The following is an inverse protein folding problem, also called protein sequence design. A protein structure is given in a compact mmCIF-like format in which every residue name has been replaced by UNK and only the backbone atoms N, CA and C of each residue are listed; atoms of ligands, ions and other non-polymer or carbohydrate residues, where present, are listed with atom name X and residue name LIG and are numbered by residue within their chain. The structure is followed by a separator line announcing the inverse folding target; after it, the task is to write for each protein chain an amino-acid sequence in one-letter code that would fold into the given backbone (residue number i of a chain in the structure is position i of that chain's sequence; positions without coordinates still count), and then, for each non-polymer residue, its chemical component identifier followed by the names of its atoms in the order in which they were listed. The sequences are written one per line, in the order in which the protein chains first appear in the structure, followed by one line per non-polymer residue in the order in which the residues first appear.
data_IF_014459297094
#
_entry.id   IF_014459297094
#
_cell.length_a   1.000
_cell.length_b   1.000
_cell.length_c   1.000
_cell.angle_alpha   90.00
_cell.angle_beta   90.00
_cell.angle_gamma   90.00
#
_symmetry.space_group_name_H-M   'P 1'
#
loop_
_entity.id
_entity.type
_entity.pdbx_description
1 polymer ?
#
# COMPACT_ATOMS: atom_id res chain seq x y z
N UNK A 1 -21.02 -23.15 -5.29
CA UNK A 1 -19.37 -22.77 -4.90
C UNK A 1 -19.48 -21.38 -4.06
N UNK A 2 -19.21 -21.34 -3.13
CA UNK A 2 -19.03 -20.31 -2.02
C UNK A 2 -17.99 -19.39 -2.53
N UNK A 3 -17.70 -18.13 -3.04
CA UNK A 3 -16.68 -17.35 -2.94
C UNK A 3 -16.24 -17.06 -1.88
N UNK A 4 -14.97 -17.23 -1.65
CA UNK A 4 -14.56 -16.73 -0.21
C UNK A 4 -13.59 -15.52 -0.64
N UNK A 5 -14.35 -14.23 -0.92
CA UNK A 5 -14.12 -13.09 -0.99
C UNK A 5 -13.32 -12.48 -0.25
N UNK A 6 -11.90 -11.49 0.05
CA UNK A 6 -11.45 -11.88 0.92
C UNK A 6 -11.86 -10.22 1.81
N UNK A 7 -11.86 -10.38 3.07
CA UNK A 7 -12.62 -9.69 3.59
C UNK A 7 -11.87 -8.84 4.62
N UNK A 8 -11.69 -7.62 5.04
CA UNK A 8 -10.92 -6.31 5.63
C UNK A 8 -11.06 -7.16 6.60
N UNK A 9 -9.89 -6.86 7.82
CA UNK A 9 -10.23 -7.50 9.36
C UNK A 9 -9.74 -6.03 9.53
N UNK A 10 -10.18 -5.51 10.39
CA UNK A 10 -9.88 -4.32 12.02
C UNK A 10 -9.57 -4.93 13.41
N UNK A 11 -8.00 -4.32 13.59
CA UNK A 11 -7.83 -4.64 14.57
C UNK A 11 -7.72 -3.00 15.64
N UNK A 12 -7.75 -3.08 16.78
CA UNK A 12 -7.45 -2.09 17.62
C UNK A 12 -6.59 -2.62 18.30
N UNK A 13 -5.21 -2.17 19.01
CA UNK A 13 -4.91 -2.39 19.72
C UNK A 13 -4.66 -4.11 19.81
N UNK A 14 -4.29 -4.66 18.85
CA UNK A 14 -4.08 -6.09 18.67
C UNK A 14 -5.32 -6.95 18.61
N UNK A 15 -6.59 -6.23 19.45
CA UNK A 15 -8.02 -6.96 19.68
C UNK A 15 -8.46 -7.03 18.23
N UNK A 16 -8.94 -8.15 17.34
CA UNK A 16 -10.01 -7.74 16.17
C UNK A 16 -11.51 -7.48 16.92
N UNK A 17 -12.03 -6.54 15.92
CA UNK A 17 -13.15 -5.47 15.58
C UNK A 17 -14.45 -6.40 15.23
N UNK A 18 -15.23 -6.64 16.25
CA UNK A 18 -16.33 -7.96 15.68
C UNK A 18 -17.68 -7.08 15.39
N UNK A 19 -17.80 -6.13 15.97
CA UNK A 19 -19.12 -5.16 16.04
C UNK A 19 -18.60 -3.68 15.55
N UNK A 20 -19.79 -3.23 14.02
CA UNK A 20 -19.46 -1.87 14.28
C UNK A 20 -20.87 -1.08 14.44
N UNK A 21 -20.96 0.57 14.34
CA UNK A 21 -19.99 0.72 14.65
C UNK A 21 -19.12 0.57 16.05
N UNK A 22 -17.42 0.49 15.64
CA UNK A 22 -16.63 0.47 16.97
C UNK A 22 -16.72 1.90 16.89
N UNK A 23 -16.89 2.63 18.53
CA UNK A 23 -15.98 3.66 19.35
C UNK A 23 -15.63 3.64 20.53
N UNK A 24 -14.44 4.50 20.77
CA UNK A 24 -13.57 4.84 21.73
C UNK A 24 -13.56 6.17 21.64
N UNK A 25 -12.88 6.85 22.74
CA UNK A 25 -12.42 8.10 23.13
C UNK A 25 -11.79 8.91 22.01
N UNK A 26 -10.88 8.09 21.03
CA UNK A 26 -10.15 8.79 19.98
C UNK A 26 -10.22 8.22 18.75
N UNK A 27 -11.48 7.19 18.31
CA UNK A 27 -11.81 6.85 17.24
C UNK A 27 -13.06 6.09 16.40
N UNK A 28 -13.60 6.66 15.63
CA UNK A 28 -15.46 5.57 15.09
C UNK A 28 -14.39 4.65 13.75
N UNK A 29 -14.82 3.70 14.21
CA UNK A 29 -15.34 3.08 12.91
C UNK A 29 -16.08 2.03 12.13
N UNK A 30 -16.22 2.47 11.22
CA UNK A 30 -18.08 1.98 10.71
C UNK A 30 -17.30 1.16 9.40
N UNK A 31 -18.27 0.33 8.86
CA UNK A 31 -18.74 -0.34 8.15
C UNK A 31 -19.50 0.09 7.19
N UNK A 32 -18.72 0.86 6.00
CA UNK A 32 -19.87 1.54 4.69
C UNK A 32 -20.16 0.54 3.59
N UNK A 33 -21.38 0.32 2.76
CA UNK A 33 -21.67 -0.80 2.15
C UNK A 33 -21.71 -2.11 2.28
N UNK A 34 -21.40 -2.65 3.77
CA UNK A 34 -21.38 -4.05 4.33
C UNK A 34 -20.09 -4.16 4.17
N UNK A 35 -19.04 -3.58 3.60
CA UNK A 35 -17.31 -4.55 3.32
C UNK A 35 -16.88 -3.18 3.55
N UNK A 36 -16.90 -2.24 3.09
CA UNK A 36 -15.36 -0.72 2.90
C UNK A 36 -15.58 -0.35 4.51
N UNK A 37 -14.11 -0.10 4.69
CA UNK A 37 -13.92 0.29 5.99
C UNK A 37 -13.88 1.46 6.77
N UNK A 38 -14.59 2.57 7.14
CA UNK A 38 -14.56 4.32 7.31
C UNK A 38 -13.95 4.02 8.83
N UNK A 39 -12.82 5.23 9.22
CA UNK A 39 -12.13 5.03 10.00
C UNK A 39 -11.92 6.56 10.65
N UNK A 40 -12.92 7.10 11.64
CA UNK A 40 -13.12 8.71 11.74
C UNK A 40 -11.77 8.62 12.88
N UNK A 41 -10.90 9.89 13.02
CA UNK A 41 -10.08 10.23 14.16
C UNK A 41 -11.08 11.45 14.31
N UNK A 42 -11.48 11.75 15.36
CA UNK A 42 -12.24 12.94 15.61
C UNK A 42 -11.42 14.40 15.84
N UNK A 43 -10.64 13.71 16.85
CA UNK A 43 -10.05 15.38 17.65
C UNK A 43 -9.11 15.49 15.98
N UNK A 44 -8.98 14.93 15.39
CA UNK A 44 -7.31 15.25 14.51
C UNK A 44 -8.29 15.85 12.95
N UNK A 45 -9.54 15.66 12.95
CA UNK A 45 -10.32 15.73 11.84
C UNK A 45 -9.91 14.81 10.24
N UNK A 46 -9.35 13.75 11.18
CA UNK A 46 -8.74 12.60 10.15
C UNK A 46 -9.67 11.59 9.66
N UNK A 47 -10.14 11.48 8.36
CA UNK A 47 -10.56 10.42 7.91
C UNK A 47 -9.85 9.45 6.83
N UNK A 48 -10.06 8.07 7.11
CA UNK A 48 -9.58 7.12 6.42
C UNK A 48 -10.26 6.22 5.70
N UNK A 49 -11.05 5.77 4.32
CA UNK A 49 -11.69 5.23 3.71
C UNK A 49 -10.70 4.00 3.25
N UNK A 50 -11.59 2.49 3.34
CA UNK A 50 -10.42 1.31 2.47
C UNK A 50 -11.93 1.04 2.02
N UNK A 51 -11.72 0.59 0.57
CA UNK A 51 -12.41 0.09 -0.23
C UNK A 51 -11.92 -1.67 -0.58
N UNK A 52 -12.86 -2.46 -0.21
CA UNK A 52 -12.01 -3.76 -0.21
C UNK A 52 -12.13 -4.49 -1.52
N UNK A 53 -12.86 -4.00 -2.61
CA UNK A 53 -12.96 -4.09 -3.81
C UNK A 53 -11.60 -4.21 -4.78
N UNK A 54 -10.85 -3.33 -4.14
CA UNK A 54 -9.67 -2.63 -5.07
C UNK A 54 -8.66 -2.79 -4.18
N UNK A 55 -8.60 -2.81 -2.59
CA UNK A 55 -7.72 -2.38 -1.71
C UNK A 55 -6.52 -1.03 -1.68
N UNK A 56 -7.87 -0.51 -2.22
CA UNK A 56 -7.38 1.08 -2.29
C UNK A 56 -8.04 1.75 -0.88
N UNK A 57 -7.20 2.98 -0.35
CA UNK A 57 -7.50 3.68 0.56
C UNK A 57 -7.62 4.88 0.17
N UNK A 58 -7.82 6.14 1.17
CA UNK A 58 -8.10 7.46 0.81
C UNK A 58 -8.23 7.94 2.19
N UNK A 59 -7.07 8.78 2.38
CA UNK A 59 -7.11 10.05 3.74
C UNK A 59 -7.17 11.38 3.36
N UNK A 60 -8.50 11.43 4.27
CA UNK A 60 -9.30 13.04 4.07
C UNK A 60 -8.48 13.84 4.99
N UNK A 61 -8.42 15.10 4.92
CA UNK A 61 -8.06 15.90 6.26
C UNK A 61 -8.52 17.59 5.67
N UNK A 62 -8.40 18.43 6.79
CA UNK A 62 -9.24 19.22 6.69
C UNK A 62 -8.00 20.56 6.26
N UNK A 63 -7.71 21.40 4.98
CA UNK A 63 -7.09 22.21 4.66
C UNK A 63 -6.96 23.19 4.98
N UNK A 64 -7.60 23.40 6.19
CA UNK A 64 -7.61 24.79 6.93
C UNK A 64 -6.43 24.61 8.26
N UNK A 65 -6.39 22.97 8.79
CA UNK A 65 -5.85 22.65 9.79
C UNK A 65 -4.26 21.95 9.27
N UNK A 66 -4.14 21.64 8.26
CA UNK A 66 -3.49 20.59 7.71
C UNK A 66 -2.66 21.43 6.31
N UNK A 67 -2.87 22.86 5.62
CA UNK A 67 -2.45 23.28 4.66
C UNK A 67 -0.68 23.65 5.11
N UNK A 68 -0.16 23.24 3.96
CA UNK A 68 1.62 23.25 4.27
C UNK A 68 1.90 22.30 5.43
N UNK A 69 1.49 21.50 6.28
CA UNK A 69 1.95 20.71 7.11
C UNK A 69 1.88 19.24 7.35
N UNK A 70 1.61 18.47 6.13
CA UNK A 70 1.63 17.31 5.85
C UNK A 70 2.84 16.56 4.88
N UNK A 71 3.52 15.69 5.59
CA UNK A 71 4.79 14.95 5.18
C UNK A 71 4.71 13.67 4.42
N UNK A 72 5.17 13.21 3.76
CA UNK A 72 4.73 11.64 3.49
C UNK A 72 5.01 11.26 2.04
N UNK A 73 4.06 10.03 1.62
CA UNK A 73 3.89 9.87 -0.24
C UNK A 73 3.10 10.50 -0.93
N UNK A 74 1.72 10.98 0.10
CA UNK A 74 0.61 12.27 -0.75
C UNK A 74 1.21 13.40 -0.46
N UNK A 75 2.47 13.94 -0.35
CA UNK A 75 3.29 15.43 -0.30
C UNK A 75 2.51 16.31 0.89
N UNK A 76 2.38 17.44 0.27
CA UNK A 76 2.48 18.66 1.81
C UNK A 76 0.83 18.56 0.74
N UNK A 77 -0.18 18.87 2.03
CA UNK A 77 -1.36 19.57 1.59
C UNK A 77 -1.22 20.68 1.18
N UNK A 78 -0.51 21.60 -0.24
CA UNK A 78 -0.19 22.78 -0.79
C UNK A 78 -1.23 22.94 -2.12
N UNK A 79 -2.31 21.60 -2.65
CA UNK A 79 -2.75 22.02 -3.95
C UNK A 79 -1.85 21.04 -4.69
N UNK A 80 -1.98 21.62 -6.20
CA UNK A 80 -0.78 20.91 -6.80
C UNK A 80 0.61 20.93 -6.78
N UNK A 81 1.63 20.21 -6.66
CA UNK A 81 2.81 20.00 -6.21
C UNK A 81 3.47 18.77 -7.85
N UNK A 82 4.52 19.96 -8.28
CA UNK A 82 5.03 19.18 -9.38
C UNK A 82 6.77 18.68 -9.14
N UNK A 83 7.15 18.89 -8.23
CA UNK A 83 8.26 18.29 -7.47
C UNK A 83 8.15 16.53 -6.57
N UNK A 84 8.98 15.68 -6.78
CA UNK A 84 9.17 15.13 -5.81
C UNK A 84 10.01 15.30 -5.06
N UNK A 85 9.50 15.16 -3.20
CA UNK A 85 10.36 15.47 -2.79
C UNK A 85 10.68 14.60 -1.56
N UNK A 86 11.26 14.15 -1.41
CA UNK A 86 12.26 12.96 -0.76
C UNK A 86 11.95 13.14 1.04
N UNK A 87 11.57 12.15 1.39
CA UNK A 87 11.99 12.12 3.08
C UNK A 87 12.67 13.53 3.85
N UNK A 88 14.17 13.76 3.13
CA UNK A 88 14.84 14.73 3.65
C UNK A 88 14.70 15.83 3.09
N UNK A 89 13.83 16.05 2.23
CA UNK A 89 13.40 17.81 1.98
C UNK A 89 14.26 17.55 0.33
N UNK A 90 14.80 16.78 -0.36
CA UNK A 90 15.38 16.78 -1.36
C UNK A 90 14.17 16.82 -2.50
N UNK A 91 14.59 17.27 -3.72
CA UNK A 91 14.00 17.20 -4.71
C UNK A 91 14.58 16.06 -5.77
N UNK A 92 13.79 15.27 -6.72
CA UNK A 92 13.95 14.58 -7.34
C UNK A 92 12.94 14.03 -8.30
N UNK A 93 13.60 14.04 -9.72
CA UNK A 93 12.92 13.09 -11.09
C UNK A 93 12.50 11.54 -10.64
N UNK A 94 13.42 10.74 -9.75
CA UNK A 94 13.47 9.29 -9.57
C UNK A 94 12.43 8.88 -8.57
N UNK A 95 11.44 8.47 -9.07
CA UNK A 95 9.93 8.01 -8.42
C UNK A 95 10.87 6.66 -7.83
N UNK A 96 11.57 5.94 -8.27
CA UNK A 96 11.87 4.71 -6.88
C UNK A 96 12.56 5.72 -5.54
N UNK A 97 13.79 6.60 -5.83
CA UNK A 97 14.55 7.04 -4.92
C UNK A 97 13.64 7.89 -3.93
N UNK A 98 12.33 8.82 -4.80
CA UNK A 98 10.97 8.98 -3.83
C UNK A 98 10.62 8.35 -2.97
N UNK A 99 10.13 6.85 -3.68
CA UNK A 99 9.04 5.76 -3.00
C UNK A 99 10.00 5.08 -1.60
N UNK A 100 11.30 5.21 -2.14
CA UNK A 100 12.50 4.59 -0.99
C UNK A 100 12.56 5.30 0.28
N UNK A 101 12.69 7.00 -0.13
CA UNK A 101 13.23 7.57 1.07
C UNK A 101 12.27 7.83 2.11
N UNK A 102 10.53 7.53 1.80
CA UNK A 102 9.79 7.59 2.48
C UNK A 102 9.51 5.89 3.23
N UNK A 103 10.23 5.13 3.07
CA UNK A 103 10.15 4.01 3.83
C UNK A 103 10.08 4.15 5.00
N UNK A 104 9.37 3.34 5.90
CA UNK A 104 8.94 3.61 7.50
C UNK A 104 10.26 3.01 7.99
N UNK A 105 10.83 3.16 9.11
CA UNK A 105 12.44 2.63 9.52
C UNK A 105 11.97 1.37 10.29
N UNK A 106 12.81 0.20 10.45
CA UNK A 106 12.86 -0.62 11.63
C UNK A 106 12.17 -0.24 12.87
N UNK A 107 12.73 0.76 13.47
CA UNK A 107 12.15 1.55 14.77
C UNK A 107 10.85 1.42 14.98
N UNK A 108 10.40 2.36 13.52
CA UNK A 108 9.57 2.92 13.72
C UNK A 108 8.22 1.84 13.85
N UNK A 109 8.23 0.41 12.71
CA UNK A 109 7.75 -0.47 12.38
C UNK A 109 7.44 -1.38 13.73
N UNK A 110 8.31 -1.66 14.86
CA UNK A 110 8.70 -2.42 15.85
C UNK A 110 7.78 -1.78 17.26
N UNK A 111 7.96 -0.22 16.96
CA UNK A 111 6.93 0.72 17.97
C UNK A 111 5.85 1.06 17.27
N UNK A 112 4.90 0.36 16.30
CA UNK A 112 3.99 0.36 16.05
C UNK A 112 3.14 -1.23 15.71
N UNK A 113 4.61 -2.04 16.42
CA UNK A 113 3.95 -3.31 16.31
C UNK A 113 3.69 -4.35 14.90
N UNK A 114 4.26 -3.68 13.76
CA UNK A 114 3.69 -4.52 12.74
C UNK A 114 4.73 -5.60 12.56
N UNK A 115 3.91 -6.61 11.99
CA UNK A 115 4.42 -7.96 12.08
C UNK A 115 5.47 -8.41 11.11
N UNK A 116 6.59 -8.67 10.94
CA UNK A 116 7.64 -9.35 9.90
C UNK A 116 7.18 -9.69 8.85
N UNK A 117 5.96 -10.44 8.73
CA UNK A 117 5.54 -10.45 7.42
C UNK A 117 4.67 -9.70 7.11
N UNK A 118 4.46 -8.62 7.24
CA UNK A 118 3.90 -7.26 6.80
C UNK A 118 4.77 -6.56 6.56
N UNK A 119 5.85 -6.34 6.32
CA UNK A 119 7.27 -5.19 6.07
C UNK A 119 7.41 -5.27 4.92
N UNK A 120 7.28 -4.29 4.34
CA UNK A 120 8.45 -4.37 2.68
C UNK A 120 9.65 -4.42 3.15
N UNK A 121 10.02 -5.33 2.72
CA UNK A 121 11.42 -5.27 2.01
C UNK A 121 12.35 -5.24 1.00
N UNK A 122 13.22 -5.07 0.60
CA UNK A 122 14.20 -5.27 -0.59
C UNK A 122 13.46 -7.08 -1.42
N UNK A 123 12.99 -6.60 -2.42
CA UNK A 123 12.51 -7.48 -3.27
C UNK A 123 14.34 -8.83 -4.08
N UNK A 124 14.50 -9.51 -3.14
CA UNK A 124 15.86 -10.25 -3.56
C UNK A 124 16.18 -9.82 -5.38
N UNK A 125 17.16 -9.16 -5.56
CA UNK A 125 17.25 -9.60 -7.25
C UNK A 125 16.81 -10.62 -7.56
N UNK A 126 15.95 -10.54 -8.92
CA UNK A 126 15.75 -11.72 -9.34
C UNK A 126 17.08 -12.69 -9.96
N UNK A 127 16.65 -14.00 -9.61
CA UNK A 127 17.97 -15.01 -10.07
C UNK A 127 18.81 -14.94 -11.55
N UNK A 128 19.57 -15.01 -11.71
CA UNK A 128 20.25 -14.31 -13.15
C UNK A 128 19.73 -15.48 -13.95
N UNK A 129 19.09 -14.60 -14.96
CA UNK A 129 18.56 -15.45 -16.22
C UNK A 129 19.26 -16.69 -17.45
N UNK A 130 19.00 -17.87 -16.60
CA UNK A 130 19.89 -18.98 -17.19
C UNK A 130 18.79 -19.39 -18.65
N UNK A 131 19.47 -19.07 -19.93
CA UNK A 131 18.81 -19.60 -21.10
C UNK A 131 18.45 -21.10 -20.70
N UNK A 132 16.90 -21.76 -21.28
CA UNK A 132 16.76 -23.18 -21.03
C UNK A 132 17.87 -23.50 -22.33
N UNK A 133 17.91 -25.00 -21.57
CA UNK A 133 18.75 -25.39 -23.03
C UNK A 133 18.00 -25.69 -24.29
N UNK A 134 18.89 -25.67 -25.28
CA UNK A 134 18.08 -25.55 -26.47
C UNK A 134 17.15 -26.07 -26.73
N UNK A 135 17.14 -27.79 -26.76
CA UNK A 135 16.08 -28.34 -26.87
C UNK A 135 14.51 -27.68 -26.27
N UNK A 136 14.81 -27.47 -24.90
CA UNK A 136 13.10 -26.72 -24.49
C UNK A 136 13.26 -25.84 -24.16
N UNK A 137 14.12 -24.78 -25.12
CA UNK A 137 13.85 -23.44 -24.81
C UNK A 137 13.17 -23.24 -26.22
N UNK A 138 12.08 -22.50 -25.86
CA UNK A 138 10.86 -21.86 -27.19
C UNK A 138 11.44 -20.86 -28.02
N UNK A 139 12.53 -20.68 -27.78
CA UNK A 139 12.94 -19.51 -28.19
C UNK A 139 13.65 -20.04 -30.11
N UNK A 140 14.58 -21.38 -29.28
CA UNK A 140 14.96 -22.52 -30.65
C UNK A 140 13.86 -22.60 -31.61
N UNK A 141 12.51 -23.12 -30.71
CA UNK A 141 11.40 -24.28 -31.38
C UNK A 141 10.27 -23.30 -32.26
N UNK A 142 10.54 -22.11 -32.43
CA UNK A 142 9.62 -21.21 -32.77
C UNK A 142 9.42 -21.39 -34.24
N UNK A 143 10.12 -21.47 -34.86
CA UNK A 143 10.34 -22.02 -35.88
C UNK A 143 10.79 -23.68 -36.24
N UNK A 144 10.56 -24.54 -35.44
CA UNK A 144 10.48 -25.52 -35.63
C UNK A 144 9.57 -26.19 -36.35
N UNK A 145 9.49 -26.54 -37.60
CA UNK A 145 8.52 -26.94 -38.59
C UNK A 145 8.15 -28.10 -38.59
N UNK A 146 9.00 -28.97 -37.65
CA UNK A 146 8.50 -30.40 -37.27
C UNK A 146 7.57 -30.60 -36.28
N UNK A 147 7.63 -29.32 -35.16
CA UNK A 147 6.77 -29.50 -34.02
C UNK A 147 5.31 -28.69 -34.42
N UNK A 148 6.00 -27.95 -35.41
CA UNK A 148 4.20 -26.61 -35.48
C UNK A 148 3.79 -26.91 -36.50
N UNK A 149 4.39 -27.48 -37.94
CA UNK A 149 3.43 -28.09 -39.05
C UNK A 149 3.95 -26.68 -40.02
N UNK A 150 3.70 -26.62 -41.40
CA UNK A 150 4.00 -26.04 -42.34
C UNK A 150 2.46 -24.77 -42.49
#
# INVERSE_FOLDING_TARGET
MIRNDPQLITTVNGERVFKYPFSSDWAVITLVNGQDVNVLLPELHVEVMVLQSKLQFTVSVPSHDYSNRTEGLCGVCAGYQDQLITSNGTVTDDFELYGKSWQASPEVLTKLEVPPQEQCGDIPPPPPCVPPPPESNPCYNLNNVEKFGA
#
